data_IF_605822978740
#
_entry.id   IF_605822978740
#
_cell.length_a   1.000
_cell.length_b   1.000
_cell.length_c   1.000
_cell.angle_alpha   90.00
_cell.angle_beta   90.00
_cell.angle_gamma   90.00
#
_symmetry.space_group_name_H-M   'P 1'
#
loop_
_entity.id
_entity.type
_entity.pdbx_description
1 polymer ?
#
# COMPACT_ATOMS: atom_id res chain seq x y z
N UNK A 1 -5.69 -36.66 19.76
CA UNK A 1 -4.89 -37.59 19.37
C UNK A 1 -3.63 -37.65 20.91
N UNK A 2 -3.02 -36.27 21.26
CA UNK A 2 -2.57 -36.11 22.31
C UNK A 2 -3.58 -36.26 23.49
N UNK A 3 -4.54 -36.10 23.77
CA UNK A 3 -4.99 -36.23 24.82
C UNK A 3 -5.72 -37.02 24.74
N UNK A 4 -5.30 -38.49 24.00
CA UNK A 4 -5.18 -39.57 24.56
C UNK A 4 -4.10 -40.39 24.01
N UNK A 5 -3.08 -39.66 24.52
CA UNK A 5 -1.32 -40.61 24.71
C UNK A 5 -0.74 -41.35 23.41
N UNK A 6 -1.17 -41.19 22.61
CA UNK A 6 -1.03 -41.60 21.26
C UNK A 6 0.44 -41.56 20.73
N UNK A 7 0.21 -39.44 20.96
CA UNK A 7 1.22 -39.39 20.49
C UNK A 7 2.40 -37.97 21.94
N UNK A 8 3.40 -37.83 21.77
CA UNK A 8 3.85 -36.43 22.28
C UNK A 8 4.41 -35.98 21.37
N UNK A 9 3.98 -34.34 21.34
CA UNK A 9 4.40 -33.47 20.57
C UNK A 9 5.77 -33.14 20.94
N UNK A 10 6.96 -32.51 19.97
CA UNK A 10 7.91 -31.79 20.90
C UNK A 10 7.48 -30.23 21.41
N UNK A 11 8.53 -29.67 22.50
CA UNK A 11 8.27 -28.63 22.86
C UNK A 11 8.02 -27.60 22.34
N UNK A 12 7.10 -26.48 22.20
CA UNK A 12 7.08 -25.58 21.34
C UNK A 12 8.85 -25.07 20.74
N UNK A 13 8.93 -24.92 19.84
CA UNK A 13 10.33 -24.12 19.22
C UNK A 13 10.19 -22.52 19.64
N UNK A 14 10.64 -21.89 20.47
CA UNK A 14 10.45 -20.62 20.73
C UNK A 14 11.64 -19.82 19.66
N UNK A 15 10.92 -19.38 18.64
CA UNK A 15 11.53 -18.60 17.49
C UNK A 15 11.54 -16.77 18.22
N UNK A 16 12.77 -15.98 18.13
CA UNK A 16 13.23 -14.60 18.44
C UNK A 16 11.86 -14.28 17.11
N UNK A 17 10.78 -13.34 17.94
CA UNK A 17 10.39 -12.76 17.07
C UNK A 17 11.18 -11.58 16.14
N UNK A 18 11.36 -11.73 14.93
CA UNK A 18 12.15 -10.60 13.97
C UNK A 18 11.32 -9.20 13.77
N UNK A 19 12.28 -8.07 14.73
CA UNK A 19 12.19 -6.94 14.62
C UNK A 19 12.32 -6.47 13.11
N UNK A 20 10.89 -6.21 12.93
CA UNK A 20 11.24 -5.33 11.34
C UNK A 20 11.79 -3.75 11.73
N UNK A 21 12.92 -3.42 11.11
CA UNK A 21 12.65 -2.17 11.00
C UNK A 21 11.76 -0.92 10.52
N UNK A 22 11.44 -0.07 11.16
CA UNK A 22 10.04 0.79 10.81
C UNK A 22 10.79 1.54 9.70
N UNK A 23 10.84 1.60 8.42
CA UNK A 23 11.13 2.66 7.33
C UNK A 23 10.66 4.12 8.21
N UNK A 24 11.18 5.11 8.59
CA UNK A 24 11.17 6.40 9.01
C UNK A 24 12.29 7.56 8.04
N UNK A 25 11.68 8.51 7.75
CA UNK A 25 12.92 9.79 7.84
C UNK A 25 13.86 9.98 8.85
N UNK A 26 15.16 9.66 8.49
CA UNK A 26 16.54 10.23 9.24
C UNK A 26 16.20 11.56 9.76
N UNK A 27 16.02 12.35 8.56
CA UNK A 27 16.01 13.42 7.91
C UNK A 27 13.92 13.74 7.45
N UNK A 28 13.48 14.67 7.53
CA UNK A 28 12.00 14.65 6.63
C UNK A 28 12.62 15.73 5.61
N UNK A 29 12.13 15.67 4.16
CA UNK A 29 12.20 15.74 3.04
C UNK A 29 11.98 17.10 3.13
N UNK A 30 12.40 18.41 2.20
CA UNK A 30 11.67 19.34 2.08
C UNK A 30 10.35 20.01 1.72
N UNK A 31 9.36 20.06 2.61
CA UNK A 31 7.95 20.39 2.20
C UNK A 31 7.66 21.65 1.45
N UNK A 32 7.63 21.40 0.11
CA UNK A 32 6.70 22.35 -0.50
C UNK A 32 5.62 22.82 -0.80
N UNK A 33 5.08 23.50 0.12
CA UNK A 33 3.42 23.66 0.00
C UNK A 33 2.91 23.77 -1.76
N UNK A 34 1.67 23.05 -1.53
CA UNK A 34 0.95 22.97 -3.00
C UNK A 34 -0.61 23.56 -3.00
N UNK A 35 -0.29 24.63 -3.11
CA UNK A 35 -1.92 25.03 -2.94
C UNK A 35 -2.65 25.66 -4.46
N UNK A 36 -2.90 25.29 -5.56
CA UNK A 36 -2.69 25.49 -6.72
C UNK A 36 -4.42 25.22 -7.49
N UNK A 37 -4.76 25.28 -8.46
CA UNK A 37 -5.27 24.67 -9.62
C UNK A 37 -5.19 23.00 -9.77
N UNK A 38 -6.43 22.39 -9.83
CA UNK A 38 -6.07 20.92 -10.50
C UNK A 38 -5.37 21.42 -12.13
N UNK A 39 -5.69 22.43 -12.97
CA UNK A 39 -5.01 22.57 -14.04
C UNK A 39 -3.37 23.14 -14.05
N UNK A 40 -3.59 24.19 -13.01
CA UNK A 40 -1.82 24.05 -12.70
C UNK A 40 -0.89 23.18 -12.61
N UNK A 41 -0.97 22.37 -11.19
CA UNK A 41 -0.46 21.31 -11.15
C UNK A 41 -0.77 19.78 -12.40
N UNK A 42 -1.49 19.91 -13.12
CA UNK A 42 -1.04 19.36 -14.15
C UNK A 42 -0.27 19.06 -15.24
N UNK A 43 0.29 18.21 -16.32
CA UNK A 43 -0.48 16.94 -16.14
C UNK A 43 0.39 16.02 -15.06
N UNK A 44 -0.62 15.30 -14.24
CA UNK A 44 -0.18 14.31 -13.11
C UNK A 44 0.03 13.13 -13.77
N UNK A 45 0.81 11.89 -13.31
CA UNK A 45 1.29 11.40 -13.60
C UNK A 45 1.93 10.12 -12.36
N UNK A 46 1.97 8.98 -13.14
CA UNK A 46 2.25 7.88 -11.80
C UNK A 46 3.50 7.41 -12.09
N UNK A 47 4.67 7.91 -11.28
CA UNK A 47 5.64 6.80 -11.39
C UNK A 47 5.98 5.87 -10.47
N UNK A 48 6.78 4.65 -11.41
CA UNK A 48 6.56 3.63 -10.99
C UNK A 48 7.64 3.17 -9.73
N UNK A 49 7.36 2.48 -8.74
CA UNK A 49 8.58 2.53 -7.64
C UNK A 49 9.76 1.32 -8.37
N UNK A 50 10.55 1.44 -8.70
CA UNK A 50 11.53 0.57 -9.17
C UNK A 50 12.79 0.07 -8.23
N UNK A 51 13.73 1.34 -8.31
CA UNK A 51 14.92 1.51 -6.86
C UNK A 51 14.23 1.16 -5.59
N UNK A 52 15.67 0.51 -5.21
CA UNK A 52 15.37 0.76 -3.66
C UNK A 52 15.16 1.56 -2.98
N UNK A 53 16.40 2.82 -3.56
CA UNK A 53 15.74 4.40 -2.83
C UNK A 53 14.32 4.61 -2.57
N UNK A 54 14.14 4.57 -3.84
CA UNK A 54 12.39 5.02 -4.40
C UNK A 54 11.52 4.42 -3.29
N UNK A 55 11.63 2.93 -3.23
CA UNK A 55 11.15 2.06 -1.95
C UNK A 55 11.50 2.79 -0.76
N UNK A 56 12.41 2.64 -0.13
CA UNK A 56 12.97 3.40 0.92
C UNK A 56 12.00 4.54 1.51
N UNK A 57 12.05 5.55 0.57
CA UNK A 57 11.47 7.03 0.50
C UNK A 57 9.92 6.52 0.50
N UNK A 58 9.47 6.01 -0.28
CA UNK A 58 7.96 5.50 -0.68
C UNK A 58 7.64 4.88 1.14
N UNK A 59 8.32 4.24 1.41
CA UNK A 59 8.08 3.18 2.89
C UNK A 59 7.86 4.09 3.73
N UNK A 60 8.74 5.37 3.84
CA UNK A 60 9.37 6.40 4.81
C UNK A 60 7.84 7.30 4.57
N UNK A 61 7.39 8.05 3.25
CA UNK A 61 6.02 8.56 3.42
C UNK A 61 4.61 8.35 3.61
N UNK A 62 4.40 6.77 3.68
CA UNK A 62 2.94 5.73 4.24
C UNK A 62 3.64 5.79 5.57
N UNK A 63 4.59 5.31 5.85
CA UNK A 63 4.93 4.71 7.41
C UNK A 63 4.52 6.63 8.18
N UNK A 64 4.60 7.81 7.30
CA UNK A 64 5.11 8.77 8.44
C UNK A 64 3.60 9.05 8.08
N UNK A 65 2.90 9.41 7.13
CA UNK A 65 1.83 10.29 6.70
C UNK A 65 0.47 9.81 6.52
N UNK A 66 0.20 8.28 6.67
CA UNK A 66 -1.01 7.52 6.14
C UNK A 66 -1.20 7.11 7.77
N UNK A 67 -2.10 7.35 7.71
CA UNK A 67 -3.07 7.03 9.47
C UNK A 67 -2.57 5.26 9.92
N UNK A 68 -2.63 4.92 9.27
CA UNK A 68 -2.60 2.96 9.37
C UNK A 68 -0.80 2.49 9.40
N UNK A 69 -0.09 3.71 8.81
CA UNK A 69 1.46 3.92 8.77
C UNK A 69 1.77 2.40 7.16
N UNK A 70 3.00 2.23 7.55
CA UNK A 70 3.33 1.14 6.45
C UNK A 70 3.36 -0.20 6.90
N UNK A 71 2.45 -1.07 6.00
CA UNK A 71 2.33 -2.45 6.67
C UNK A 71 3.05 -2.94 5.74
N UNK A 72 4.04 -4.18 5.56
CA UNK A 72 4.11 -4.52 4.03
C UNK A 72 2.89 -5.77 3.57
N UNK A 73 2.84 -5.42 2.58
CA UNK A 73 1.73 -5.64 1.51
C UNK A 73 1.87 -7.37 1.31
N UNK A 74 0.83 -8.05 1.53
CA UNK A 74 0.81 -9.20 1.60
C UNK A 74 0.88 -9.65 -0.58
N UNK A 75 1.41 -10.50 -0.93
CA UNK A 75 1.20 -11.18 -2.18
C UNK A 75 2.28 -10.06 -3.12
N UNK A 76 1.52 -10.41 -4.49
CA UNK A 76 2.10 -9.19 -5.47
C UNK A 76 1.78 -7.85 -5.38
N UNK A 77 2.47 -6.89 -5.03
CA UNK A 77 2.22 -5.59 -5.32
C UNK A 77 3.05 -4.83 -5.97
N UNK A 78 2.68 -3.55 -6.94
CA UNK A 78 3.06 -2.29 -7.12
C UNK A 78 2.49 -1.08 -6.45
N UNK A 79 3.88 -0.54 -6.44
CA UNK A 79 3.94 1.06 -5.78
C UNK A 79 4.37 2.14 -6.68
N UNK A 80 3.67 3.37 -6.33
CA UNK A 80 3.56 4.54 -7.21
C UNK A 80 3.84 5.85 -6.37
N UNK A 81 4.68 6.48 -6.76
CA UNK A 81 4.11 8.33 -6.51
C UNK A 81 3.24 8.63 -7.66
N UNK A 82 2.58 9.69 -6.86
CA UNK A 82 1.75 10.44 -7.57
C UNK A 82 2.96 12.07 -7.92
N UNK A 83 2.51 12.39 -8.98
CA UNK A 83 3.60 13.06 -9.46
C UNK A 83 3.68 14.05 -10.50
N UNK A 84 3.39 15.49 -10.23
CA UNK A 84 2.58 16.78 -11.06
C UNK A 84 4.22 16.94 -11.72
N UNK A 85 3.63 16.74 -13.36
CA UNK A 85 4.68 16.94 -14.15
C UNK A 85 5.55 18.60 -14.31
N UNK A 86 4.63 19.42 -14.28
CA UNK A 86 4.76 20.63 -14.65
C UNK A 86 5.72 21.38 -13.16
N UNK A 87 5.50 20.74 -12.10
CA UNK A 87 6.06 21.15 -11.14
C UNK A 87 7.54 19.91 -10.26
N UNK A 88 7.78 18.97 -11.31
CA UNK A 88 8.49 17.97 -10.92
C UNK A 88 8.54 17.31 -9.33
N UNK A 89 7.07 17.57 -8.88
CA UNK A 89 6.96 17.52 -7.42
C UNK A 89 6.07 16.23 -7.14
N UNK A 90 6.55 15.54 -6.16
CA UNK A 90 5.98 14.39 -5.70
C UNK A 90 4.53 14.90 -4.64
N UNK A 91 3.06 14.42 -4.89
CA UNK A 91 2.10 15.05 -4.34
C UNK A 91 1.50 13.53 -3.45
N UNK A 92 1.85 12.54 -3.64
CA UNK A 92 1.30 11.44 -2.96
C UNK A 92 2.42 10.33 -3.39
N UNK A 93 1.09 9.16 -2.79
CA UNK A 93 1.72 7.66 -2.78
C UNK A 93 0.46 6.80 -3.29
N UNK A 94 0.80 5.73 -3.79
CA UNK A 94 -0.42 4.72 -4.44
C UNK A 94 0.26 3.22 -4.21
N UNK A 95 -0.54 2.70 -3.65
CA UNK A 95 -0.19 0.97 -3.71
C UNK A 95 -1.19 -0.17 -4.26
N UNK A 96 -1.37 -1.08 -5.50
CA UNK A 96 -1.63 -1.88 -5.61
C UNK A 96 -1.69 -3.33 -4.95
N UNK A 97 -2.28 -4.35 -4.27
CA UNK A 97 -1.85 -5.53 -4.23
C UNK A 97 -3.00 -6.23 -4.93
N UNK A 98 -1.92 -7.27 -5.75
CA UNK A 98 -3.24 -8.53 -6.11
C UNK A 98 -3.33 -9.53 -5.38
N UNK A 99 -4.77 -9.86 -5.35
CA UNK A 99 -5.57 -11.10 -4.36
C UNK A 99 -5.32 -10.54 -2.85
N UNK A 100 -5.88 -9.46 -3.00
CA UNK A 100 -5.77 -8.70 -1.16
C UNK A 100 -6.89 -9.59 -0.53
N UNK A 101 -7.71 -10.02 -0.73
CA UNK A 101 -8.14 -11.31 0.03
C UNK A 101 -8.75 -12.17 -0.83
N UNK A 102 -8.59 -13.23 -0.21
CA UNK A 102 -8.74 -14.63 -0.38
C UNK A 102 -10.41 -14.93 -0.41
N UNK A 103 -10.98 -14.34 0.19
CA UNK A 103 -12.67 -14.66 0.95
C UNK A 103 -12.75 -12.76 0.67
N UNK A 104 -13.89 -12.26 0.00
CA UNK A 104 -14.67 -10.95 0.68
C UNK A 104 -15.97 -11.06 -0.30
N UNK A 105 -16.83 -11.21 0.63
CA UNK A 105 -18.11 -11.42 0.45
C UNK A 105 -18.84 -10.45 -0.42
N UNK A 106 -18.70 -8.72 0.06
CA UNK A 106 -19.09 -7.95 -0.80
C UNK A 106 -18.56 -7.72 -2.41
N UNK A 107 -17.37 -8.31 -2.46
CA UNK A 107 -17.30 -8.25 -3.81
C UNK A 107 -17.77 -9.40 -4.43
N UNK A 108 -17.69 -10.71 -4.20
CA UNK A 108 -18.28 -11.47 -4.52
C UNK A 108 -19.30 -11.83 -5.24
N UNK A 109 -20.43 -11.17 -4.09
CA UNK A 109 -21.76 -10.63 -4.06
C UNK A 109 -21.61 -9.28 -5.51
N UNK A 110 -21.16 -8.49 -5.24
CA UNK A 110 -20.59 -7.20 -6.39
C UNK A 110 -20.61 -7.51 -8.06
N UNK A 111 -19.84 -8.63 -8.20
CA UNK A 111 -19.25 -9.43 -9.28
C UNK A 111 -20.13 -10.66 -9.55
N UNK A 112 -21.08 -11.07 -8.76
CA UNK A 112 -21.65 -12.38 -9.09
C UNK A 112 -21.02 -13.50 -9.35
N UNK A 113 -19.82 -13.51 -8.28
CA UNK A 113 -18.75 -14.60 -8.09
C UNK A 113 -19.55 -15.61 -7.26
N UNK A 114 -19.61 -17.25 -7.46
CA UNK A 114 -19.39 -17.70 -6.66
C UNK A 114 -18.07 -18.75 -6.10
N UNK A 115 -17.82 -19.59 -5.48
CA UNK A 115 -16.71 -20.17 -5.30
C UNK A 115 -15.73 -20.42 -6.12
N UNK A 116 -16.51 -20.81 -7.46
CA UNK A 116 -15.30 -21.46 -8.59
C UNK A 116 -15.00 -20.31 -9.24
N UNK A 117 -16.07 -19.10 -9.61
CA UNK A 117 -15.58 -17.68 -9.90
C UNK A 117 -14.59 -17.50 -9.61
N UNK A 118 -14.50 -17.10 -8.11
CA UNK A 118 -13.38 -16.62 -7.05
C UNK A 118 -12.56 -17.63 -7.57
N UNK A 119 -12.24 -18.96 -7.30
CA UNK A 119 -10.88 -19.52 -7.47
C UNK A 119 -10.23 -19.08 -8.34
N UNK A 120 -10.47 -19.33 -9.98
CA UNK A 120 -10.23 -18.90 -11.28
C UNK A 120 -9.74 -17.68 -11.66
N UNK A 121 -10.58 -16.46 -10.78
CA UNK A 121 -10.22 -15.26 -11.96
C UNK A 121 -9.87 -14.28 -10.18
N UNK A 122 -9.34 -14.90 -9.09
CA UNK A 122 -8.84 -13.88 -7.94
C UNK A 122 -7.59 -13.06 -8.17
N UNK A 123 -7.08 -13.82 -9.20
CA UNK A 123 -5.58 -13.83 -9.38
C UNK A 123 -5.82 -12.10 -10.43
N UNK A 124 -7.03 -12.02 -11.19
CA UNK A 124 -7.14 -11.09 -12.23
C UNK A 124 -7.70 -9.57 -11.51
N UNK A 125 -7.85 -9.74 -9.55
CA UNK A 125 -8.59 -8.73 -9.23
C UNK A 125 -7.05 -7.83 -8.41
N UNK A 126 -7.04 -6.48 -8.78
CA UNK A 126 -6.10 -5.36 -7.74
C UNK A 126 -6.78 -5.13 -6.63
N UNK A 127 -6.13 -4.76 -5.84
CA UNK A 127 -6.97 -4.01 -4.75
C UNK A 127 -5.80 -3.02 -4.24
N UNK A 128 -6.45 -1.63 -4.24
CA UNK A 128 -5.65 -0.32 -3.87
C UNK A 128 -5.69 -0.54 -2.53
N UNK A 129 -4.75 -0.80 -1.67
CA UNK A 129 -4.11 -0.92 -0.56
C UNK A 129 -3.99 0.06 0.15
N UNK A 130 -2.98 1.06 -0.23
CA UNK A 130 -2.84 2.48 -0.04
C UNK A 130 -2.79 3.92 -1.00
N UNK A 131 -3.85 4.53 -0.16
CA UNK A 131 -3.58 5.86 -1.25
C UNK A 131 -3.53 7.01 0.10
N UNK A 132 -2.43 7.75 -0.65
CA UNK A 132 -1.73 8.94 0.41
C UNK A 132 -1.79 10.45 -0.58
N UNK A 133 -2.47 11.17 -0.27
CA UNK A 133 -2.15 12.51 -0.57
C UNK A 133 -1.23 13.26 0.54
N UNK A 134 -0.17 13.80 -0.10
CA UNK A 134 0.94 14.50 1.49
C UNK A 134 0.30 15.50 2.01
N UNK A 135 0.23 15.59 3.17
CA UNK A 135 -0.60 16.90 4.07
C UNK A 135 -0.13 17.63 3.66
N UNK A 136 0.96 18.59 2.88
CA UNK A 136 1.13 19.56 2.12
C UNK A 136 0.53 19.78 0.73
N UNK A 137 -0.51 19.22 0.23
CA UNK A 137 -0.66 19.38 -1.09
C UNK A 137 -1.88 19.63 -0.80
N UNK A 138 -2.76 20.78 -0.80
CA UNK A 138 -4.45 21.50 -1.28
C UNK A 138 -4.38 21.73 -2.30
N UNK A 139 -5.47 21.04 -3.03
CA UNK A 139 -5.65 21.39 -4.50
C UNK A 139 -7.18 20.64 -4.71
N UNK A 140 -8.20 21.15 -5.02
CA UNK A 140 -9.35 20.89 -4.95
C UNK A 140 -9.37 20.27 -6.19
N UNK A 141 -10.15 19.00 -5.98
CA UNK A 141 -10.83 17.68 -7.22
C UNK A 141 -9.55 17.07 -7.14
N UNK A 142 -8.21 16.85 -6.33
CA UNK A 142 -6.79 16.15 -6.73
C UNK A 142 -7.24 14.74 -5.82
N UNK A 143 -7.70 14.67 -4.76
CA UNK A 143 -8.21 13.95 -4.39
C UNK A 143 -9.33 14.22 -3.22
N UNK A 144 -10.15 14.99 -3.36
CA UNK A 144 -11.32 15.99 -2.90
C UNK A 144 -10.35 16.41 -1.56
N UNK A 145 -9.78 17.99 -1.82
CA UNK A 145 -10.21 19.67 -0.93
C UNK A 145 -11.04 20.58 -1.16
#
# INVERSE_FOLDING_TARGET
MESYDVVTLPAKKKYKARVRRIPVFVEHPKIIPVNDTLDAIGPISLQRITSKKDREEWKAYIQTYHYLGYKHPVGVHIGYFIVSEARKQKLGCLIFTASAAWTLAPRDELIGWDKKHRQKLLHLIISNNRFLIFPWVKVSNLASH
#
